data_IF_395006560341
#
_entry.id   IF_395006560341
#
_cell.length_a   1.000
_cell.length_b   1.000
_cell.length_c   1.000
_cell.angle_alpha   90.00
_cell.angle_beta   90.00
_cell.angle_gamma   90.00
#
_symmetry.space_group_name_H-M   'P 1'
#
loop_
_entity.id
_entity.type
_entity.pdbx_description
1 polymer ?
#
# COMPACT_ATOMS: atom_id res chain seq x y z
N UNK A 1 -32.04 31.53 -24.50
CA UNK A 1 -32.38 30.81 -23.47
C UNK A 1 -31.17 29.88 -23.12
N UNK A 2 -30.17 29.82 -22.54
CA UNK A 2 -29.13 28.88 -22.60
C UNK A 2 -29.53 27.52 -21.52
N UNK A 3 -29.46 26.27 -22.11
CA UNK A 3 -29.72 25.00 -21.39
C UNK A 3 -28.64 25.03 -20.42
N UNK A 4 -28.75 25.05 -19.29
CA UNK A 4 -28.51 24.63 -18.34
C UNK A 4 -28.48 23.21 -17.92
N UNK A 5 -27.49 22.28 -18.63
CA UNK A 5 -27.04 20.73 -18.70
C UNK A 5 -27.57 20.34 -16.78
N UNK A 6 -28.28 20.17 -16.75
CA UNK A 6 -28.62 19.39 -15.00
C UNK A 6 -27.51 18.10 -15.14
N UNK A 7 -26.36 18.97 -14.28
CA UNK A 7 -25.32 18.04 -13.38
C UNK A 7 -26.14 16.94 -12.58
N UNK A 8 -25.96 15.59 -13.31
CA UNK A 8 -26.31 14.48 -12.37
C UNK A 8 -26.08 14.29 -10.58
N UNK A 9 -26.45 13.85 -10.32
CA UNK A 9 -26.66 14.01 -8.19
C UNK A 9 -25.27 12.99 -8.15
N UNK A 10 -24.14 13.40 -7.77
CA UNK A 10 -22.76 12.54 -7.52
C UNK A 10 -23.63 11.54 -6.33
N UNK A 11 -23.80 10.58 -6.72
CA UNK A 11 -23.99 9.45 -5.61
C UNK A 11 -22.97 9.61 -4.28
N UNK A 12 -23.06 9.60 -2.89
CA UNK A 12 -22.55 9.54 -1.54
C UNK A 12 -21.46 7.96 -1.58
N UNK A 13 -20.50 8.35 -1.97
CA UNK A 13 -19.23 7.31 -1.85
C UNK A 13 -19.83 6.28 -0.44
N UNK A 14 -19.73 4.98 -1.03
CA UNK A 14 -20.08 3.88 0.05
C UNK A 14 -19.39 3.76 1.31
N UNK A 15 -19.59 3.52 2.44
CA UNK A 15 -18.66 3.08 3.64
C UNK A 15 -17.73 1.89 3.33
N UNK A 16 -18.47 0.97 3.05
CA UNK A 16 -17.60 -0.41 2.90
C UNK A 16 -16.73 -0.67 1.52
N UNK A 17 -15.91 -1.26 1.22
CA UNK A 17 -14.99 -1.67 -0.11
C UNK A 17 -16.05 -2.26 -1.03
N UNK A 18 -16.44 -1.64 -2.51
CA UNK A 18 -16.74 -2.14 -3.44
C UNK A 18 -16.12 -3.65 -3.97
N UNK A 19 -16.41 -4.55 -4.98
CA UNK A 19 -15.99 -5.28 -4.90
C UNK A 19 -14.88 -4.80 -5.97
N UNK A 20 -15.00 -3.98 -6.72
CA UNK A 20 -13.72 -3.67 -7.20
C UNK A 20 -12.30 -2.95 -6.49
N UNK A 21 -12.99 -1.98 -4.82
CA UNK A 21 -12.01 -2.12 -4.00
C UNK A 21 -11.39 -3.20 -3.47
N UNK A 22 -12.13 -4.48 -3.33
CA UNK A 22 -11.55 -5.71 -2.24
C UNK A 22 -10.42 -6.42 -3.64
N UNK A 23 -10.68 -5.70 -4.89
CA UNK A 23 -9.35 -6.70 -5.48
C UNK A 23 -8.07 -6.02 -5.57
N UNK A 24 -8.64 -4.87 -5.18
CA UNK A 24 -7.34 -3.76 -4.92
C UNK A 24 -6.67 -3.69 -3.48
N UNK A 25 -7.75 -3.74 -3.03
CA UNK A 25 -6.99 -4.28 -1.51
C UNK A 25 -6.41 -5.86 -1.16
N UNK A 26 -6.89 -6.92 -1.87
CA UNK A 26 -6.26 -7.97 -2.09
C UNK A 26 -4.89 -8.09 -2.27
N UNK A 27 -4.78 -6.88 -3.47
CA UNK A 27 -3.20 -6.55 -4.00
C UNK A 27 -2.63 -5.63 -2.71
N UNK A 28 -3.01 -5.07 -2.39
CA UNK A 28 -2.56 -4.25 -1.04
C UNK A 28 -1.98 -4.90 0.01
N UNK A 29 -2.83 -6.23 0.48
CA UNK A 29 -2.73 -7.50 1.38
C UNK A 29 -1.74 -7.80 0.79
N UNK A 30 -1.38 -8.30 0.04
CA UNK A 30 -0.25 -9.04 -1.01
C UNK A 30 1.18 -8.43 -0.37
N UNK A 31 1.21 -7.23 -1.04
CA UNK A 31 2.46 -6.36 -0.92
C UNK A 31 2.94 -6.31 0.65
N UNK A 32 2.03 -5.82 1.57
CA UNK A 32 2.41 -5.78 2.56
C UNK A 32 2.57 -7.42 3.47
N UNK A 33 2.52 -8.07 2.95
CA UNK A 33 2.74 -9.61 3.49
C UNK A 33 4.37 -9.90 2.62
N UNK A 34 4.26 -9.07 1.71
CA UNK A 34 5.90 -9.08 1.33
C UNK A 34 6.73 -8.26 1.73
N UNK A 35 6.14 -6.90 2.24
CA UNK A 35 7.35 -6.14 2.79
C UNK A 35 7.77 -6.89 4.45
N UNK A 36 6.95 -7.73 5.16
CA UNK A 36 6.90 -8.33 6.57
C UNK A 36 7.47 -9.62 6.04
N UNK A 37 7.42 -9.77 5.36
CA UNK A 37 8.43 -11.46 5.14
C UNK A 37 9.92 -11.03 5.07
N UNK A 38 10.17 -9.49 3.95
CA UNK A 38 11.22 -9.46 3.90
C UNK A 38 11.67 -8.59 4.99
N UNK A 39 11.28 -7.81 6.04
CA UNK A 39 11.58 -7.38 6.95
C UNK A 39 12.13 -8.49 7.97
N UNK A 40 11.27 -9.48 8.40
CA UNK A 40 11.29 -10.72 8.90
C UNK A 40 12.76 -11.64 8.54
N UNK A 41 12.84 -12.09 7.47
CA UNK A 41 14.13 -11.87 6.44
C UNK A 41 15.50 -11.35 6.81
N UNK A 42 15.44 -10.18 7.05
CA UNK A 42 16.41 -9.33 7.50
C UNK A 42 17.06 -9.20 8.92
N UNK A 43 15.96 -9.35 9.45
CA UNK A 43 16.16 -9.66 11.54
C UNK A 43 16.64 -10.82 11.27
N UNK A 44 16.01 -11.47 10.95
CA UNK A 44 16.47 -13.10 11.07
C UNK A 44 17.94 -13.22 10.76
N UNK A 45 18.46 -12.13 9.65
CA UNK A 45 19.89 -12.19 9.33
C UNK A 45 20.99 -12.52 10.29
N UNK A 46 20.75 -12.34 11.10
CA UNK A 46 22.32 -11.62 12.11
C UNK A 46 22.60 -10.82 11.91
N UNK A 47 22.82 -10.31 11.00
CA UNK A 47 23.41 -8.67 10.52
C UNK A 47 23.08 -7.43 11.44
N UNK A 48 21.97 -7.22 11.99
CA UNK A 48 21.71 -6.50 13.11
C UNK A 48 21.94 -6.79 14.09
N UNK A 49 21.71 -5.78 15.08
CA UNK A 49 21.73 -5.66 16.83
C UNK A 49 21.15 -4.49 17.79
N UNK A 50 20.87 -4.46 18.03
CA UNK A 50 20.31 -3.44 19.33
C UNK A 50 19.15 -2.29 18.73
N UNK A 51 19.33 -1.35 18.93
CA UNK A 51 18.62 -0.71 18.25
C UNK A 51 18.11 -0.54 16.49
N UNK A 52 18.97 -0.90 15.67
CA UNK A 52 19.12 -1.41 14.74
C UNK A 52 17.92 -2.63 14.26
N UNK A 53 18.27 -3.71 14.99
CA UNK A 53 17.09 -5.00 15.05
C UNK A 53 15.83 -4.74 16.01
N UNK A 54 15.78 -4.19 16.22
CA UNK A 54 14.50 -3.29 16.96
C UNK A 54 13.43 -2.40 15.87
N UNK A 55 14.25 -1.89 15.45
CA UNK A 55 13.65 -0.38 14.23
C UNK A 55 13.40 -1.94 12.99
N UNK A 56 14.13 -2.77 12.82
CA UNK A 56 13.79 -3.78 11.67
C UNK A 56 12.47 -4.54 11.90
N UNK A 57 12.58 -5.32 13.23
CA UNK A 57 11.37 -5.54 13.99
C UNK A 57 10.15 -5.36 13.83
N UNK A 58 10.32 -4.28 14.11
CA UNK A 58 8.95 -3.02 14.82
C UNK A 58 8.89 -2.96 13.33
N UNK A 59 9.68 -2.58 12.28
CA UNK A 59 8.98 -2.29 10.56
C UNK A 59 8.31 -3.22 9.95
N UNK A 60 8.63 -4.26 10.73
CA UNK A 60 8.25 -5.80 9.51
C UNK A 60 6.78 -6.43 10.53
N UNK A 61 6.76 -5.77 11.41
CA UNK A 61 5.38 -5.76 12.57
C UNK A 61 4.11 -5.12 12.44
N UNK A 62 4.58 -3.73 11.41
CA UNK A 62 3.95 -2.75 11.23
C UNK A 62 3.01 -3.14 9.87
N UNK A 63 3.79 -4.11 8.77
CA UNK A 63 3.16 -4.17 7.97
C UNK A 63 2.33 -5.89 8.02
N UNK A 64 2.94 -6.57 8.98
CA UNK A 64 1.94 -7.31 9.26
C UNK A 64 0.41 -7.17 9.67
N UNK A 65 0.34 -5.87 10.62
CA UNK A 65 -0.53 -5.49 10.79
C UNK A 65 -1.24 -4.50 10.12
N UNK A 66 -0.53 -3.64 9.33
CA UNK A 66 -1.61 -3.64 8.05
C UNK A 66 -1.68 -4.62 6.63
N UNK A 67 -1.28 -5.99 7.05
CA UNK A 67 -1.93 -6.90 6.13
C UNK A 67 -3.07 -7.02 7.23
N UNK A 68 -3.39 -7.45 8.50
CA UNK A 68 -4.47 -7.89 9.17
C UNK A 68 -5.35 -6.96 9.05
N UNK A 69 -5.32 -5.58 9.42
CA UNK A 69 -6.29 -3.87 8.41
C UNK A 69 -7.01 -4.50 7.88
N UNK A 70 -6.15 -4.76 6.72
CA UNK A 70 -6.64 -4.63 5.02
C UNK A 70 -7.43 -5.94 4.93
N UNK A 71 -7.02 -6.93 5.78
CA UNK A 71 -7.91 -8.62 5.64
C UNK A 71 -9.26 -8.30 6.48
N UNK A 72 -9.39 -7.49 7.75
CA UNK A 72 -10.46 -7.29 8.15
C UNK A 72 -11.45 -6.28 7.13
N UNK A 73 -11.34 -5.71 6.36
CA UNK A 73 -11.76 -4.72 5.28
C UNK A 73 -12.26 -5.97 4.21
N UNK A 74 -11.83 -7.05 3.92
CA UNK A 74 -11.87 -7.76 2.72
C UNK A 74 -12.54 -9.24 2.78
N UNK A 75 -12.15 -9.60 4.30
CA UNK A 75 -12.83 -10.57 4.71
C UNK A 75 -12.57 -11.98 4.03
N UNK A 76 -13.52 -12.72 3.63
CA UNK A 76 -12.97 -13.59 2.05
C UNK A 76 -12.23 -13.59 1.42
N UNK A 77 -12.34 -11.91 0.83
CA UNK A 77 -11.67 -11.81 -0.38
C UNK A 77 -9.98 -11.65 0.19
N UNK A 78 -9.93 -12.06 0.87
CA UNK A 78 -8.54 -11.81 1.18
C UNK A 78 -7.50 -13.77 0.81
N UNK A 79 -6.64 -13.19 0.24
CA UNK A 79 -5.75 -14.29 -0.09
C UNK A 79 -5.12 -14.66 0.93
N UNK A 80 -4.16 -13.93 1.75
CA UNK A 80 -2.97 -14.04 2.61
C UNK A 80 -1.88 -14.49 2.05
N UNK A 81 -1.89 -14.17 1.00
CA UNK A 81 -0.97 -14.66 -0.02
C UNK A 81 0.36 -13.38 -0.12
N UNK A 82 1.26 -13.76 -0.05
CA UNK A 82 2.45 -12.29 -0.39
C UNK A 82 2.83 -12.41 -1.24
N UNK A 83 2.78 -11.31 -2.07
CA UNK A 83 3.15 -10.90 -3.64
C UNK A 83 4.61 -11.77 -3.51
N UNK A 84 4.62 -12.57 -4.77
CA UNK A 84 5.89 -12.99 -4.72
C UNK A 84 7.19 -12.22 -5.88
N UNK A 85 6.24 -11.50 -6.44
CA UNK A 85 7.20 -10.44 -7.47
C UNK A 85 7.87 -9.49 -6.37
N UNK A 86 7.11 -8.46 -5.71
CA UNK A 86 7.89 -8.06 -4.84
C UNK A 86 9.33 -8.36 -4.04
N UNK A 87 8.79 -9.38 -3.44
CA UNK A 87 9.22 -10.88 -2.81
C UNK A 87 10.64 -10.85 -3.74
N UNK A 88 10.74 -11.41 -4.43
CA UNK A 88 11.67 -11.92 -5.48
C UNK A 88 12.57 -11.31 -5.36
N UNK A 89 11.94 -9.56 -6.04
CA UNK A 89 13.07 -8.76 -6.02
C UNK A 89 14.04 -8.23 -5.00
N UNK A 90 13.48 -7.86 -4.15
CA UNK A 90 14.50 -7.24 -2.90
C UNK A 90 15.10 -8.53 -2.31
N UNK A 91 14.77 -9.80 -2.73
CA UNK A 91 15.09 -10.45 -0.95
C UNK A 91 16.60 -11.10 -1.47
N UNK A 92 17.45 -11.00 -2.40
CA UNK A 92 18.77 -10.79 -3.00
C UNK A 92 19.68 -10.22 -2.48
N UNK A 93 19.18 -9.05 -2.10
CA UNK A 93 19.76 -8.07 -1.46
C UNK A 93 19.77 -7.50 -0.37
N UNK A 94 19.47 -8.43 0.66
CA UNK A 94 19.83 -8.22 1.70
C UNK A 94 20.89 -9.49 2.37
N UNK A 95 22.05 -9.32 1.45
CA UNK A 95 23.37 -9.86 1.07
C UNK A 95 23.99 -9.05 2.71
N UNK A 96 23.68 -7.68 2.64
CA UNK A 96 25.03 -7.37 3.56
C UNK A 96 24.02 -6.29 4.67
N UNK A 97 23.89 -5.58 6.06
CA UNK A 97 23.48 -4.25 6.74
C UNK A 97 22.95 -2.92 5.48
N UNK A 98 24.07 -2.91 4.65
CA UNK A 98 24.27 -1.79 4.44
C UNK A 98 23.02 -1.61 2.71
N UNK A 99 23.41 -2.80 2.21
CA UNK A 99 22.69 -3.35 0.56
C UNK A 99 20.96 -3.83 1.42
N UNK A 100 21.13 -3.96 2.19
CA UNK A 100 19.42 -4.09 3.38
C UNK A 100 18.84 -2.80 3.48
N UNK A 101 19.30 -2.17 4.15
CA UNK A 101 19.07 -0.66 4.47
C UNK A 101 18.30 0.32 2.82
N UNK A 102 19.22 0.25 1.66
CA UNK A 102 18.96 0.37 0.44
C UNK A 102 17.10 -0.65 -0.30
N UNK A 103 17.61 -2.02 -0.08
CA UNK A 103 16.86 -2.42 -0.46
C UNK A 103 15.24 -2.49 0.55
N UNK A 104 14.95 -2.18 1.51
CA UNK A 104 13.77 -2.25 2.54
C UNK A 104 13.54 -0.64 2.35
N UNK A 105 14.72 0.34 2.51
CA UNK A 105 13.91 1.66 1.67
C UNK A 105 13.37 1.60 0.46
N UNK A 106 13.78 1.18 -0.25
CA UNK A 106 13.28 1.12 -1.76
C UNK A 106 11.43 0.36 -1.62
N UNK A 107 11.74 -1.08 -1.11
CA UNK A 107 10.30 -1.40 -0.72
C UNK A 107 9.22 -0.45 -0.10
N UNK A 108 9.56 0.31 1.06
CA UNK A 108 8.91 1.12 1.66
C UNK A 108 8.53 2.45 0.72
N UNK A 109 10.06 3.21 0.22
CA UNK A 109 8.89 4.09 -1.34
C UNK A 109 8.33 3.26 -2.16
N UNK A 110 8.13 2.02 -2.55
CA UNK A 110 7.47 1.46 -3.73
C UNK A 110 6.18 1.09 -3.41
N UNK A 111 5.95 0.89 -1.57
CA UNK A 111 4.63 0.52 -0.87
C UNK A 111 4.16 1.83 -0.92
N UNK A 112 4.45 2.78 -0.72
CA UNK A 112 3.78 3.91 -0.18
C UNK A 112 3.21 4.71 -1.66
N UNK A 113 3.71 4.77 -2.38
CA UNK A 113 3.67 5.31 -4.13
C UNK A 113 2.35 3.64 -4.70
N UNK A 114 2.49 2.20 -4.77
CA UNK A 114 1.56 1.46 -4.75
C UNK A 114 0.10 2.38 -3.76
N UNK A 115 0.20 2.35 -2.68
CA UNK A 115 -0.85 2.51 -2.15
C UNK A 115 -1.37 4.00 -2.23
N UNK A 116 -0.49 4.54 -2.56
CA UNK A 116 -1.18 5.75 -3.21
C UNK A 116 -2.13 5.79 -4.67
N UNK A 117 -1.48 5.41 -5.37
CA UNK A 117 -2.12 4.68 -6.38
C UNK A 117 -3.37 4.10 -6.62
N UNK A 118 -3.20 2.85 -5.36
CA UNK A 118 -4.89 2.59 -5.29
C UNK A 118 -5.53 3.09 -4.31
N UNK A 119 -5.43 4.27 -3.15
CA UNK A 119 -6.35 5.10 -2.86
C UNK A 119 -7.21 5.99 -3.62
N UNK A 120 -6.39 6.20 -5.21
CA UNK A 120 -7.00 6.97 -5.77
C UNK A 120 -8.10 6.43 -6.50
N UNK A 121 -7.82 5.03 -6.57
CA UNK A 121 -8.74 4.39 -7.41
C UNK A 121 -10.11 3.95 -6.79
N UNK A 122 -9.74 3.77 -4.93
CA UNK A 122 -10.96 3.29 -4.16
C UNK A 122 -11.92 4.18 -3.74
N UNK A 123 -13.58 3.69 -3.81
CA UNK A 123 -14.57 4.04 -3.89
C UNK A 123 -15.02 4.45 -2.22
N UNK A 124 -14.72 3.07 -1.73
CA UNK A 124 -15.48 2.87 0.12
C UNK A 124 -14.64 3.69 0.80
N UNK A 125 -14.70 4.49 1.73
CA UNK A 125 -13.93 5.26 2.16
C UNK A 125 -13.14 4.66 3.59
N UNK A 126 -13.99 3.36 3.64
CA UNK A 126 -13.60 2.89 5.16
C UNK A 126 -11.84 2.61 4.68
N UNK A 127 -11.84 1.78 3.68
CA UNK A 127 -10.46 1.44 2.84
C UNK A 127 -9.36 2.51 2.65
N UNK A 128 -10.18 3.59 2.30
CA UNK A 128 -9.52 4.78 1.83
C UNK A 128 -8.45 5.05 2.84
N UNK A 129 -9.28 5.82 4.05
CA UNK A 129 -8.95 5.56 5.47
C UNK A 129 -7.94 4.38 5.95
N UNK A 130 -7.77 3.31 5.92
CA UNK A 130 -6.56 2.46 6.40
C UNK A 130 -5.66 2.69 5.17
N UNK A 131 -5.58 2.44 4.08
CA UNK A 131 -4.19 3.13 2.85
C UNK A 131 -3.88 4.64 3.18
N UNK A 132 -4.82 5.38 3.48
CA UNK A 132 -3.91 7.38 4.01
C UNK A 132 -2.82 7.02 5.18
N UNK A 133 -3.53 6.15 6.17
CA UNK A 133 -2.84 5.84 7.46
C UNK A 133 -1.56 4.98 7.11
N UNK A 134 -1.30 4.21 6.46
CA UNK A 134 -0.68 3.60 5.93
C UNK A 134 0.57 4.02 5.41
N UNK A 135 0.57 4.33 4.28
CA UNK A 135 1.03 5.39 3.28
C UNK A 135 1.79 6.48 4.38
N UNK A 136 0.93 6.89 4.90
CA UNK A 136 1.90 8.12 6.11
C UNK A 136 2.75 7.45 6.92
N UNK A 137 3.07 6.01 7.39
CA UNK A 137 3.86 5.20 7.79
C UNK A 137 5.13 4.84 7.07
N UNK A 138 4.61 4.45 5.96
CA UNK A 138 5.45 4.05 4.98
C UNK A 138 6.59 4.56 4.73
N UNK A 139 6.08 6.25 4.60
CA UNK A 139 6.45 6.86 3.74
C UNK A 139 7.97 7.55 4.86
N UNK A 140 7.21 7.82 5.91
CA UNK A 140 7.66 7.70 7.49
C UNK A 140 9.15 6.91 7.65
N UNK A 141 8.71 5.60 7.34
CA UNK A 141 10.01 4.21 7.46
C UNK A 141 10.85 4.69 6.59
N UNK A 142 10.58 5.01 5.17
CA UNK A 142 11.41 5.03 4.02
C UNK A 142 12.49 6.38 4.64
N UNK A 143 12.24 7.46 5.01
CA UNK A 143 12.73 8.44 5.43
C UNK A 143 13.76 8.37 6.27
N UNK A 144 13.57 7.45 7.32
CA UNK A 144 14.08 6.88 8.65
C UNK A 144 15.32 6.17 7.99
N UNK A 145 15.50 5.38 7.18
CA UNK A 145 16.34 4.72 6.32
C UNK A 145 17.63 6.12 6.20
N UNK A 146 16.88 7.03 5.30
CA UNK A 146 17.92 8.12 5.40
C UNK A 146 18.52 9.01 6.40
N UNK A 147 18.74 8.10 7.08
CA UNK A 147 19.11 8.72 7.93
C UNK A 147 20.01 7.77 9.05
N UNK A 148 20.07 6.66 8.71
CA UNK A 148 21.20 5.71 9.17
C UNK A 148 22.37 5.95 7.97
N UNK A 149 23.79 5.61 8.63
CA UNK A 149 25.44 5.69 8.03
C UNK A 149 25.18 5.11 6.69
N UNK A 150 25.69 5.73 6.06
CA UNK A 150 26.33 5.45 4.49
C UNK A 150 24.98 5.68 3.51
N UNK A 151 23.60 6.18 4.05
CA UNK A 151 22.72 6.52 3.25
C UNK A 151 22.22 7.83 3.24
N UNK A 152 21.27 8.68 2.24
CA UNK A 152 20.78 9.78 2.21
C UNK A 152 19.75 10.38 1.92
N UNK A 153 19.44 11.42 2.75
CA UNK A 153 17.77 11.56 3.34
C UNK A 153 17.64 12.58 2.06
N UNK A 154 18.12 12.89 1.63
CA UNK A 154 17.35 13.51 -0.14
C UNK A 154 16.78 12.45 -0.69
N UNK A 155 17.79 11.40 -1.06
CA UNK A 155 17.02 10.66 -1.74
C UNK A 155 16.44 9.96 -1.39
N UNK A 156 15.88 9.43 0.25
CA UNK A 156 15.03 8.86 1.01
C UNK A 156 13.64 9.60 0.75
N UNK A 157 13.57 10.65 1.02
CA UNK A 157 12.45 12.14 0.72
C UNK A 157 11.75 12.21 -0.93
N UNK A 158 13.13 11.65 -1.62
CA UNK A 158 12.59 11.69 -3.34
C UNK A 158 11.26 10.56 -3.66
N UNK A 159 10.12 11.00 -4.57
CA UNK A 159 9.31 10.16 -4.84
C UNK A 159 9.41 9.85 -6.51
N UNK A 160 10.72 8.70 -6.59
CA UNK A 160 11.13 8.00 -7.28
C UNK A 160 10.63 6.44 -7.84
N UNK A 161 10.09 5.86 -6.57
CA UNK A 161 9.58 4.59 -6.81
C UNK A 161 8.39 4.48 -7.50
N UNK A 162 8.62 3.54 -8.34
CA UNK A 162 6.76 3.02 -9.43
C UNK A 162 6.09 2.56 -8.66
N UNK A 163 4.97 2.63 -8.66
CA UNK A 163 3.90 1.98 -8.00
C UNK A 163 3.85 0.75 -9.05
N UNK A 164 3.30 -0.60 -8.13
CA UNK A 164 2.64 -1.96 -8.67
C UNK A 164 1.64 -2.00 -8.95
N UNK A 165 0.82 -0.93 -8.35
CA UNK A 165 -0.85 -0.95 -8.38
C UNK A 165 -1.59 -1.61 -9.51
N UNK A 166 -2.13 -2.51 -9.62
CA UNK A 166 -3.20 -2.69 -10.70
C UNK A 166 -3.82 -1.60 -11.10
N UNK A 167 -4.31 -1.38 -12.47
CA UNK A 167 -5.15 -0.59 -12.54
C UNK A 167 -6.60 -1.20 -13.11
N UNK A 168 -7.69 -1.32 -12.49
CA UNK A 168 -8.89 -1.97 -11.88
C UNK A 168 -10.12 -1.29 -12.35
N UNK A 169 -10.93 -1.59 -13.53
CA UNK A 169 -11.95 -0.58 -14.62
C UNK A 169 -13.17 -0.73 -13.11
N UNK A 170 -13.52 0.46 -12.52
CA UNK A 170 -14.57 0.70 -12.25
C UNK A 170 -16.15 0.27 -12.67
N UNK A 171 -17.02 -0.56 -12.42
CA UNK A 171 -18.61 -0.32 -12.84
C UNK A 171 -18.76 0.98 -12.93
N UNK A 172 -19.80 0.90 -13.89
CA UNK A 172 -20.27 2.46 -14.07
C UNK A 172 -21.31 2.65 -13.19
N UNK A 173 -21.51 3.78 -12.42
CA UNK A 173 -22.62 4.09 -11.53
C UNK A 173 -23.99 3.88 -12.72
N UNK A 174 -24.82 3.16 -12.14
CA UNK A 174 -26.45 2.52 -12.92
C UNK A 174 -26.73 3.71 -12.65
N UNK A 175 -27.36 4.32 -13.92
CA UNK A 175 -28.11 5.63 -14.16
C UNK A 175 -29.65 4.77 -13.86
N UNK A 176 -30.29 4.93 -12.44
CA UNK A 176 -31.76 5.18 -13.02
C UNK A 176 -32.39 5.52 -13.94
N UNK A 177 -32.90 5.82 -14.76
CA UNK A 177 -33.38 6.18 -15.63
C UNK A 177 -34.71 5.84 -14.89
N UNK A 178 -35.31 7.37 -14.19
CA UNK A 178 -36.95 7.14 -14.35
C UNK A 178 -37.38 7.26 -15.42
N UNK A 179 -37.94 6.26 -16.18
CA UNK A 179 -38.81 6.41 -17.24
C UNK A 179 -40.49 7.09 -16.86
N UNK A 180 -40.05 8.96 -17.00
CA UNK A 180 -41.14 9.37 -16.75
C UNK A 180 -42.19 9.50 -17.76
N UNK A 181 -43.20 8.25 -17.86
CA UNK A 181 -44.71 7.98 -18.65
C UNK A 181 -45.38 9.74 -18.85
N UNK A 182 -45.51 10.30 -19.74
CA UNK A 182 -45.79 10.74 -19.54
C UNK A 182 -46.81 11.80 -21.47
#
# INVERSE_FOLDING_TARGET
MTNAQARSPRSTPPAQPTEADKQLLQFAQGVEIAAHDLYKKAADSGKFAGDELAMISMFGEHHNMYAQAINGLIGKAATNQRNESLYSTHVGQLGSAQTAYNALRNVENTLAATNTDILGQLQGIDAARVLASIITVEARQAAVFGTLPGLNLLVALDKSANSLAPSIPQASEATTETTVAS
#
